data_IF_278682926950
#
_entry.id   IF_278682926950
#
_cell.length_a   1.000
_cell.length_b   1.000
_cell.length_c   1.000
_cell.angle_alpha   90.00
_cell.angle_beta   90.00
_cell.angle_gamma   90.00
#
_symmetry.space_group_name_H-M   'P 1'
#
loop_
_entity.id
_entity.type
_entity.pdbx_description
1 polymer ?
#
# COMPACT_ATOMS: atom_id res chain seq x y z
N UNK A 1 36.61 -37.10 -24.03
CA UNK A 1 38.37 -36.01 -24.26
C UNK A 1 37.31 -35.04 -22.92
N UNK A 2 37.39 -35.65 -21.34
CA UNK A 2 36.70 -34.72 -20.64
C UNK A 2 37.56 -33.18 -20.05
N UNK A 3 36.94 -31.92 -20.58
CA UNK A 3 37.41 -30.83 -20.29
C UNK A 3 38.00 -30.35 -19.25
N UNK A 4 39.64 -31.06 -19.24
CA UNK A 4 40.18 -30.37 -17.49
C UNK A 4 40.11 -28.69 -17.57
N UNK A 5 40.14 -28.13 -16.41
CA UNK A 5 39.92 -26.98 -16.23
C UNK A 5 40.22 -26.81 -14.73
N UNK A 6 41.15 -25.98 -14.59
CA UNK A 6 41.63 -25.34 -13.13
C UNK A 6 40.75 -24.01 -12.32
N UNK A 7 40.15 -24.75 -11.43
CA UNK A 7 39.77 -23.68 -10.40
C UNK A 7 40.79 -22.59 -9.39
N UNK A 8 41.09 -21.72 -9.42
CA UNK A 8 41.02 -21.05 -8.50
C UNK A 8 40.95 -19.76 -7.82
N UNK A 9 41.64 -19.11 -6.58
CA UNK A 9 41.11 -18.23 -5.82
C UNK A 9 41.25 -16.62 -6.58
N UNK A 10 40.67 -15.61 -6.98
CA UNK A 10 40.93 -14.31 -7.19
C UNK A 10 42.04 -13.83 -6.25
N UNK A 11 42.96 -12.94 -6.33
CA UNK A 11 44.29 -12.98 -6.18
C UNK A 11 43.99 -11.64 -4.98
N UNK A 12 42.64 -11.08 -4.97
CA UNK A 12 42.26 -9.97 -3.67
C UNK A 12 40.97 -10.05 -3.09
N UNK A 13 40.91 -9.99 -2.34
CA UNK A 13 39.20 -10.07 -1.91
C UNK A 13 38.32 -8.62 -2.66
N UNK A 14 37.27 -8.74 -2.62
CA UNK A 14 36.46 -7.68 -3.30
C UNK A 14 36.47 -6.75 -2.40
N UNK A 15 36.54 -5.68 -2.96
CA UNK A 15 35.96 -4.32 -1.54
C UNK A 15 34.28 -4.27 -1.56
N UNK A 16 33.73 -4.67 -0.20
CA UNK A 16 31.43 -4.58 -0.33
C UNK A 16 31.60 -2.95 0.06
N UNK A 17 30.42 -2.90 -0.98
CA UNK A 17 30.08 -1.48 -0.18
C UNK A 17 28.98 -1.94 0.66
N UNK A 18 28.16 -0.88 1.44
CA UNK A 18 27.96 -0.69 2.77
C UNK A 18 26.15 -1.72 2.62
N UNK A 19 25.44 -1.33 1.34
CA UNK A 19 24.70 -1.87 1.24
C UNK A 19 24.35 -1.93 -0.83
N UNK A 20 23.67 -2.75 -1.26
CA UNK A 20 23.87 -2.82 -2.46
C UNK A 20 22.72 -1.63 -3.09
N UNK A 21 21.78 -1.38 -2.28
CA UNK A 21 20.43 0.17 -2.30
C UNK A 21 20.87 1.21 -0.79
N UNK A 22 20.51 2.25 -0.97
CA UNK A 22 20.49 2.87 0.06
C UNK A 22 19.52 2.84 1.22
N UNK A 23 18.46 2.19 0.15
CA UNK A 23 16.90 2.20 0.94
C UNK A 23 16.36 1.02 0.87
N UNK A 24 15.56 0.47 1.68
CA UNK A 24 15.25 -0.97 1.64
C UNK A 24 13.50 -0.61 1.56
N UNK A 25 12.82 -0.80 0.89
CA UNK A 25 11.11 -1.16 1.23
C UNK A 25 10.85 -2.60 1.34
N UNK A 26 10.38 -3.08 2.22
CA UNK A 26 9.88 -4.70 2.51
C UNK A 26 8.41 -4.40 2.28
N UNK A 27 7.95 -5.34 1.61
CA UNK A 27 6.42 -5.72 1.47
C UNK A 27 5.67 -6.95 1.68
N UNK A 28 4.94 -7.01 2.28
CA UNK A 28 4.35 -8.06 2.74
C UNK A 28 2.78 -7.90 2.04
N UNK A 29 2.58 -8.60 1.14
CA UNK A 29 1.31 -8.67 0.07
C UNK A 29 0.83 -10.19 0.11
N UNK A 30 -0.73 -10.40 -0.87
CA UNK A 30 -1.21 -11.34 -0.84
C UNK A 30 -1.20 -12.15 -1.47
N UNK A 31 -1.23 -13.54 -1.63
CA UNK A 31 -0.36 -14.28 -2.94
C UNK A 31 -1.47 -14.44 -4.06
N UNK A 32 -2.81 -13.58 -4.05
CA UNK A 32 -3.50 -13.94 -4.87
C UNK A 32 -3.33 -11.86 -4.95
N UNK A 33 -2.49 -11.20 -4.97
CA UNK A 33 -2.25 -9.84 -4.96
C UNK A 33 -1.61 -9.38 -6.84
N UNK A 34 -2.58 -8.29 -7.33
CA UNK A 34 -1.78 -8.62 -8.88
C UNK A 34 -1.71 -6.99 -9.12
N UNK A 35 -1.34 -6.06 -8.30
CA UNK A 35 -1.68 -4.47 -8.32
C UNK A 35 -0.54 -4.31 -7.28
N UNK A 36 -0.58 -4.63 -6.40
CA UNK A 36 0.40 -3.74 -5.55
C UNK A 36 2.09 -3.81 -5.72
N UNK A 37 2.81 -4.95 -6.26
CA UNK A 37 4.31 -5.16 -6.68
C UNK A 37 4.30 -4.18 -7.47
N UNK A 38 3.27 -4.20 -8.65
CA UNK A 38 3.39 -3.26 -10.34
C UNK A 38 3.50 -2.12 -9.94
N UNK A 39 2.33 -1.43 -8.84
CA UNK A 39 2.67 0.05 -8.48
C UNK A 39 3.81 0.23 -7.93
N UNK A 40 4.01 -0.48 -6.58
CA UNK A 40 5.44 0.19 -6.25
C UNK A 40 6.86 -0.31 -6.82
N UNK A 41 6.87 -0.54 -8.18
CA UNK A 41 8.03 -1.06 -8.87
C UNK A 41 7.41 0.21 -9.37
N UNK A 42 6.50 0.56 -10.20
CA UNK A 42 6.43 2.26 -10.70
C UNK A 42 6.71 3.31 -10.33
N UNK A 43 6.12 3.57 -8.95
CA UNK A 43 5.90 4.36 -8.27
C UNK A 43 7.37 4.57 -6.88
N UNK A 44 8.13 4.06 -6.60
CA UNK A 44 8.77 3.77 -5.20
C UNK A 44 10.12 3.15 -5.59
N UNK A 45 10.04 1.84 -6.58
CA UNK A 45 11.44 1.17 -6.97
C UNK A 45 12.32 2.26 -7.58
N UNK A 46 13.64 2.72 -7.42
CA UNK A 46 14.65 3.21 -8.01
C UNK A 46 16.35 2.69 -7.71
N UNK A 47 16.95 3.21 -8.46
CA UNK A 47 18.58 3.22 -8.13
C UNK A 47 18.84 3.33 -6.66
N UNK A 48 18.03 4.28 -5.87
CA UNK A 48 18.60 4.16 -4.54
C UNK A 48 17.41 3.55 -3.74
N UNK A 49 16.17 3.19 -4.17
CA UNK A 49 14.95 2.19 -2.88
C UNK A 49 15.09 1.30 -3.30
N UNK A 50 15.11 -0.22 -3.00
CA UNK A 50 14.62 -1.76 -3.18
C UNK A 50 13.42 -2.12 -2.48
N UNK A 51 13.19 -2.85 -3.50
CA UNK A 51 11.38 -3.32 -3.04
C UNK A 51 11.41 -4.57 -2.81
N UNK A 52 11.75 -5.28 -1.66
CA UNK A 52 11.63 -6.67 -1.64
C UNK A 52 10.39 -6.92 -0.94
N UNK A 53 9.96 -8.55 -1.40
CA UNK A 53 8.27 -8.73 -1.24
C UNK A 53 8.08 -10.10 -0.82
N UNK A 54 7.63 -10.52 0.48
CA UNK A 54 6.95 -11.98 0.84
C UNK A 54 5.22 -11.49 1.04
N UNK A 55 5.17 -12.55 -0.01
CA UNK A 55 3.49 -13.40 0.26
C UNK A 55 2.99 -14.19 1.21
N UNK A 56 1.72 -13.81 1.98
CA UNK A 56 1.39 -14.41 2.52
C UNK A 56 -0.03 -15.62 1.57
N UNK A 57 -0.53 -16.32 2.26
CA UNK A 57 -1.83 -16.99 2.31
C UNK A 57 -3.21 -16.34 2.29
N UNK A 58 -3.55 -16.25 1.24
CA UNK A 58 -5.19 -15.57 1.79
C UNK A 58 -6.30 -16.80 0.79
N UNK A 59 -7.44 -16.37 1.43
CA UNK A 59 -8.36 -16.95 0.64
C UNK A 59 -9.83 -16.27 0.50
N UNK A 60 -10.42 -16.25 -0.54
CA UNK A 60 -11.46 -15.64 -0.92
C UNK A 60 -12.75 -16.43 -0.35
N UNK A 61 -13.47 -15.70 -0.41
CA UNK A 61 -13.88 -14.77 -0.69
C UNK A 61 -13.33 -13.35 0.56
N UNK A 62 -13.90 -12.38 0.73
CA UNK A 62 -13.53 -11.07 1.35
C UNK A 62 -14.35 -11.05 2.37
N UNK A 63 -13.94 -11.95 3.27
CA UNK A 63 -14.71 -11.95 5.00
C UNK A 63 -13.66 -11.36 5.86
N UNK A 64 -14.76 -10.71 6.55
CA UNK A 64 -14.29 -10.37 8.31
C UNK A 64 -12.84 -11.56 8.70
N UNK A 65 -13.30 -12.52 8.62
CA UNK A 65 -12.98 -14.09 9.49
C UNK A 65 -11.91 -14.49 8.38
N UNK A 66 -12.06 -14.31 6.94
CA UNK A 66 -10.51 -14.66 6.33
C UNK A 66 -9.77 -13.43 6.51
N UNK A 67 -10.30 -12.12 6.53
CA UNK A 67 -8.90 -11.45 6.68
C UNK A 67 -8.58 -11.68 8.30
N UNK A 68 -9.29 -11.86 9.00
CA UNK A 68 -8.60 -11.80 10.64
C UNK A 68 -7.54 -13.29 10.88
N UNK A 69 -7.75 -14.38 9.50
CA UNK A 69 -6.88 -15.39 9.73
C UNK A 69 -5.49 -15.57 9.26
N UNK A 70 -5.23 -14.36 8.48
CA UNK A 70 -3.87 -13.95 8.00
C UNK A 70 -3.04 -12.79 9.32
N UNK A 71 -3.50 -12.94 10.37
CA UNK A 71 -2.85 -11.90 11.48
C UNK A 71 -1.25 -13.57 11.40
N UNK A 72 -1.82 -14.28 11.98
CA UNK A 72 -0.22 -15.28 12.30
C UNK A 72 0.87 -14.98 11.27
N UNK A 73 0.67 -15.41 10.35
CA UNK A 73 1.66 -15.23 9.16
C UNK A 73 2.21 -13.84 8.97
N UNK A 74 1.95 -12.76 9.42
CA UNK A 74 2.58 -11.25 9.22
C UNK A 74 4.01 -11.33 10.01
N UNK A 75 4.29 -11.81 11.06
CA UNK A 75 6.12 -12.26 11.75
C UNK A 75 6.33 -12.97 10.67
N UNK A 76 5.72 -14.07 10.29
CA UNK A 76 6.29 -14.95 9.73
C UNK A 76 7.42 -14.15 8.22
N UNK A 77 6.22 -13.65 7.50
CA UNK A 77 6.19 -13.55 6.39
C UNK A 77 7.15 -12.06 6.59
N UNK A 78 7.28 -11.74 7.65
CA UNK A 78 8.33 -10.17 7.74
C UNK A 78 9.37 -10.42 7.92
N UNK A 79 9.89 -12.29 8.48
CA UNK A 79 11.20 -12.54 8.80
C UNK A 79 11.95 -12.99 7.25
N UNK A 80 10.96 -13.17 6.61
CA UNK A 80 11.60 -13.73 5.53
C UNK A 80 12.25 -12.77 4.44
N UNK A 81 11.58 -11.42 4.45
CA UNK A 81 11.94 -10.18 4.08
C UNK A 81 13.51 -10.11 4.85
N UNK A 82 14.60 -10.40 3.85
CA UNK A 82 15.76 -9.96 3.85
C UNK A 82 16.08 -10.36 5.39
N UNK A 83 16.36 -11.91 5.54
CA UNK A 83 16.91 -12.13 7.05
C UNK A 83 18.32 -11.56 7.27
N UNK A 84 18.42 -11.52 8.71
CA UNK A 84 19.38 -10.54 9.45
C UNK A 84 19.76 -8.53 9.07
N UNK A 85 19.01 -8.51 7.90
CA UNK A 85 19.01 -6.99 7.63
C UNK A 85 18.47 -5.99 7.95
N UNK A 86 18.79 -4.75 7.83
CA UNK A 86 17.53 -3.60 8.53
C UNK A 86 16.83 -3.63 7.15
N UNK A 87 15.69 -3.24 7.05
CA UNK A 87 14.42 -2.44 6.18
C UNK A 87 14.26 -0.74 6.67
N UNK A 88 14.10 -0.22 6.26
CA UNK A 88 13.72 1.64 5.91
C UNK A 88 12.39 1.51 6.33
N UNK A 89 11.80 0.76 5.86
CA UNK A 89 10.19 0.52 5.93
C UNK A 89 9.57 -0.97 5.90
N UNK A 90 8.72 -1.34 6.66
CA UNK A 90 7.74 -2.32 6.36
C UNK A 90 6.29 -1.90 5.64
N UNK A 91 5.84 -2.38 4.17
CA UNK A 91 4.12 -2.15 4.37
C UNK A 91 3.32 -3.26 4.15
N UNK A 92 2.40 -2.94 4.77
CA UNK A 92 1.49 -4.35 4.84
C UNK A 92 0.36 -4.26 4.22
N UNK A 93 0.16 -4.34 2.62
CA UNK A 93 -0.48 -4.90 1.72
C UNK A 93 -1.63 -5.25 1.73
N UNK A 94 -2.86 -4.81 2.38
CA UNK A 94 -3.81 -5.41 2.95
C UNK A 94 -4.97 -4.17 3.16
N UNK A 95 -6.07 -3.27 2.70
CA UNK A 95 -6.37 -2.31 3.19
C UNK A 95 -7.80 -2.98 4.09
N UNK A 96 -8.59 -3.85 3.77
CA UNK A 96 -9.47 -4.52 4.53
C UNK A 96 -8.62 -4.91 5.93
N UNK A 97 -7.95 -6.00 5.92
CA UNK A 97 -7.36 -6.95 6.51
C UNK A 97 -6.62 -5.54 8.01
N UNK A 98 -6.21 -4.39 7.70
CA UNK A 98 -5.76 -3.41 8.44
C UNK A 98 -7.21 -3.23 9.23
N UNK A 99 -8.13 -2.92 8.66
CA UNK A 99 -9.25 -2.28 9.38
C UNK A 99 -9.51 -3.43 10.55
N UNK A 100 -9.76 -4.91 10.21
CA UNK A 100 -9.85 -5.79 10.83
C UNK A 100 -9.83 -6.39 11.79
N UNK A 101 -8.04 -6.26 11.57
CA UNK A 101 -7.47 -6.47 12.58
C UNK A 101 -6.69 -5.31 13.50
N UNK A 102 -6.62 -4.41 12.71
CA UNK A 102 -6.42 -2.83 13.56
C UNK A 102 -4.72 -2.84 12.98
N UNK A 103 -4.28 -1.56 12.84
CA UNK A 103 -2.86 -1.25 12.43
C UNK A 103 -1.88 -1.42 13.36
N UNK A 104 -2.33 -1.55 14.89
CA UNK A 104 -1.19 -1.65 15.78
C UNK A 104 -1.14 -3.18 16.03
N UNK A 105 -1.87 -4.18 15.78
CA UNK A 105 -1.67 -5.36 15.73
C UNK A 105 -1.21 -6.28 14.61
N UNK A 106 -0.86 -5.32 13.28
CA UNK A 106 -0.26 -5.93 12.06
C UNK A 106 1.20 -5.02 12.54
N UNK A 107 1.41 -3.85 12.97
CA UNK A 107 2.58 -3.32 13.35
C UNK A 107 3.37 -4.34 14.49
N UNK A 108 2.33 -4.49 15.75
CA UNK A 108 3.31 -5.52 16.51
C UNK A 108 3.80 -6.86 15.57
N UNK A 109 3.10 -7.33 15.13
CA UNK A 109 3.56 -8.84 14.32
C UNK A 109 4.24 -8.25 13.30
N UNK A 110 4.28 -7.28 12.79
CA UNK A 110 5.58 -7.13 12.07
C UNK A 110 7.00 -6.83 12.81
N UNK A 111 6.80 -5.86 13.48
CA UNK A 111 7.84 -5.63 14.55
C UNK A 111 8.30 -7.05 15.65
N UNK A 112 7.98 -8.21 15.62
CA UNK A 112 8.56 -9.10 16.17
C UNK A 112 9.13 -9.66 15.72
N UNK A 113 9.26 -9.69 14.10
CA UNK A 113 10.54 -10.11 13.50
C UNK A 113 11.61 -9.31 12.84
N UNK A 114 11.07 -7.53 12.59
CA UNK A 114 12.10 -6.64 12.35
C UNK A 114 11.62 -5.96 13.82
N UNK A 115 12.80 -5.53 14.69
CA UNK A 115 12.55 -4.54 15.65
C UNK A 115 12.52 -3.42 15.13
N UNK A 116 11.97 -2.17 15.84
CA UNK A 116 12.03 -0.99 15.42
C UNK A 116 11.58 -0.07 14.18
N UNK A 117 11.68 -1.28 13.24
CA UNK A 117 11.28 -0.64 11.83
C UNK A 117 9.84 0.53 11.93
N UNK A 118 9.80 1.24 10.82
CA UNK A 118 8.63 1.98 9.78
C UNK A 118 7.81 1.00 9.75
N UNK A 119 6.39 0.92 10.67
CA UNK A 119 5.01 0.32 9.58
C UNK A 119 4.22 1.10 9.14
N UNK A 120 3.91 0.33 7.76
CA UNK A 120 2.32 1.54 7.02
C UNK A 120 1.47 0.66 6.85
N UNK A 121 0.61 0.56 7.24
CA UNK A 121 -0.57 0.59 6.79
C UNK A 121 -1.61 1.36 5.61
N UNK A 122 -1.98 0.33 4.81
CA UNK A 122 -3.16 1.62 3.92
C UNK A 122 -3.87 2.19 4.39
N UNK A 123 -4.56 1.99 5.72
CA UNK A 123 -5.64 2.69 6.07
C UNK A 123 -4.49 3.92 7.54
N UNK A 124 -3.93 3.21 7.80
CA UNK A 124 -3.10 4.81 8.09
C UNK A 124 -2.72 5.52 7.52
N UNK A 125 -2.09 4.77 6.33
CA UNK A 125 -1.48 6.25 5.24
C UNK A 125 -2.88 6.75 4.76
N UNK A 126 -3.41 6.55 4.26
CA UNK A 126 -4.74 7.11 3.88
C UNK A 126 -5.57 8.10 4.85
N UNK A 127 -5.14 7.40 6.05
CA UNK A 127 -5.64 8.46 7.17
C UNK A 127 -4.96 9.66 7.56
N UNK A 128 -3.22 9.52 7.00
CA UNK A 128 -2.42 10.37 6.90
C UNK A 128 -2.48 11.53 5.99
N UNK A 129 -2.51 11.03 4.71
CA UNK A 129 -2.88 11.35 3.31
C UNK A 129 -3.72 12.57 3.52
N UNK A 130 -4.77 11.55 3.42
CA UNK A 130 -6.10 13.37 3.99
C UNK A 130 -5.95 14.17 4.48
N UNK A 131 -5.73 13.66 5.52
CA UNK A 131 -4.99 15.21 6.73
C UNK A 131 -3.41 15.99 5.73
N UNK A 132 -3.12 15.53 5.68
CA UNK A 132 -2.20 16.06 4.40
C UNK A 132 -2.80 17.06 3.49
N UNK A 133 -3.95 16.51 2.69
CA UNK A 133 -4.31 17.34 1.99
C UNK A 133 -5.73 18.47 2.66
N UNK A 134 -5.36 18.43 3.88
CA UNK A 134 -5.90 19.28 4.41
C UNK A 134 -7.58 18.84 4.49
N UNK A 135 -8.05 17.38 4.14
CA UNK A 135 -9.79 17.16 3.94
C UNK A 135 -10.15 17.03 5.00
N UNK A 136 -11.43 17.06 5.50
CA UNK A 136 -12.29 16.72 6.70
C UNK A 136 -13.49 16.04 6.31
N UNK A 137 -13.85 16.64 5.25
CA UNK A 137 -15.28 15.61 4.73
C UNK A 137 -14.54 15.15 3.88
N UNK A 138 -14.70 13.94 3.60
CA UNK A 138 -14.56 13.09 2.51
C UNK A 138 -16.05 12.20 1.55
N UNK A 139 -15.19 11.55 0.54
CA UNK A 139 -16.07 10.61 0.03
C UNK A 139 -15.53 9.23 -0.53
N UNK A 140 -15.89 7.87 0.10
CA UNK A 140 -15.49 6.85 0.28
C UNK A 140 -16.16 6.00 -1.12
N UNK A 141 -14.69 5.33 -2.12
CA UNK A 141 -15.31 4.14 -3.31
C UNK A 141 -14.53 3.21 -2.41
N UNK A 142 -15.12 1.83 -2.22
CA UNK A 142 -14.47 0.79 -2.09
C UNK A 142 -15.61 -0.54 -3.30
N UNK A 143 -14.35 -1.07 -3.84
CA UNK A 143 -15.05 -2.44 -4.17
C UNK A 143 -15.72 -3.48 -3.66
N UNK A 144 -15.81 -3.11 -2.19
CA UNK A 144 -16.12 -4.70 -1.62
C UNK A 144 -17.88 -4.48 -1.07
N UNK A 145 -18.69 -5.34 -0.83
CA UNK A 145 -19.78 -5.35 -0.52
C UNK A 145 -20.16 -4.58 0.87
N UNK A 146 -21.58 -4.29 0.88
CA UNK A 146 -21.58 -3.38 2.08
C UNK A 146 -21.11 -3.80 3.52
N UNK A 147 -21.61 -5.06 3.59
CA UNK A 147 -20.95 -5.94 4.97
C UNK A 147 -19.49 -5.76 5.42
N UNK A 148 -18.71 -5.97 4.34
CA UNK A 148 -17.40 -5.98 4.37
C UNK A 148 -16.63 -4.32 4.55
N UNK A 149 -17.63 -3.61 4.11
CA UNK A 149 -17.20 -1.63 4.10
C UNK A 149 -17.70 -1.41 5.22
N UNK A 150 -18.57 -1.63 6.25
CA UNK A 150 -18.96 -1.17 7.08
C UNK A 150 -17.97 -0.94 7.97
N UNK A 151 -17.37 -1.90 8.74
CA UNK A 151 -15.64 -1.54 9.78
C UNK A 151 -14.95 -0.49 8.83
N UNK A 152 -14.82 -0.11 7.48
CA UNK A 152 -13.67 0.70 6.92
C UNK A 152 -14.63 2.35 6.94
N UNK A 153 -15.68 2.67 6.92
CA UNK A 153 -16.80 3.59 7.34
C UNK A 153 -16.78 3.57 8.77
N UNK A 154 -16.56 3.12 9.74
CA UNK A 154 -16.73 3.49 11.00
C UNK A 154 -14.91 4.00 11.21
N UNK A 155 -13.94 2.93 10.76
CA UNK A 155 -12.55 3.39 10.79
C UNK A 155 -12.22 5.14 10.49
N UNK A 156 -12.53 5.58 9.16
CA UNK A 156 -12.52 6.63 8.85
C UNK A 156 -13.23 7.85 9.90
N UNK A 157 -14.45 7.40 9.87
CA UNK A 157 -15.43 7.84 11.19
C UNK A 157 -14.18 8.61 12.58
N UNK A 158 -13.72 7.50 13.00
CA UNK A 158 -13.36 7.29 13.99
C UNK A 158 -12.15 7.91 13.96
N UNK A 159 -11.60 7.95 13.24
CA UNK A 159 -10.25 8.69 12.53
C UNK A 159 -10.52 10.29 12.41
N UNK A 160 -12.00 11.05 12.77
CA UNK A 160 -12.72 12.33 12.91
C UNK A 160 -13.06 12.73 11.48
N UNK A 161 -12.94 11.67 10.15
CA UNK A 161 -13.30 12.59 9.07
C UNK A 161 -14.85 12.62 8.85
N UNK A 162 -15.59 13.64 8.43
CA UNK A 162 -17.19 12.90 8.14
C UNK A 162 -16.83 12.47 6.88
N UNK A 163 -17.91 11.06 6.68
CA UNK A 163 -18.39 11.44 5.53
C UNK A 163 -19.68 11.35 4.76
N UNK A 164 -19.32 12.37 3.64
CA UNK A 164 -20.38 12.48 2.67
C UNK A 164 -21.05 11.56 1.59
N UNK A 165 -20.36 10.81 1.44
CA UNK A 165 -20.87 9.82 0.56
C UNK A 165 -19.83 8.24 0.46
N UNK A 166 -20.56 7.46 0.70
CA UNK A 166 -19.83 6.11 0.99
C UNK A 166 -20.02 4.93 -0.30
N UNK A 167 -19.32 4.81 -1.62
CA UNK A 167 -19.87 3.88 -2.37
C UNK A 167 -19.29 2.51 -2.80
N UNK A 168 -20.16 1.59 -2.54
CA UNK A 168 -19.58 0.23 -3.06
C UNK A 168 -19.87 -0.61 -4.08
N UNK A 169 -18.84 -1.44 -4.75
CA UNK A 169 -19.13 -1.83 -6.12
C UNK A 169 -19.59 -3.23 -5.83
N UNK A 170 -19.54 -3.89 -4.88
CA UNK A 170 -20.12 -5.33 -4.22
C UNK A 170 -19.53 -6.08 -4.83
N UNK A 171 -18.02 -6.48 -4.98
CA UNK A 171 -17.20 -7.39 -5.08
C UNK A 171 -16.86 -8.28 -3.96
N UNK A 172 -16.51 -9.48 -4.15
CA UNK A 172 -15.90 -10.75 -3.05
C UNK A 172 -14.98 -11.10 -3.35
N UNK A 173 -14.15 -11.12 -4.83
CA UNK A 173 -13.25 -11.59 -5.41
C UNK A 173 -11.77 -10.02 -5.79
N UNK A 174 -10.74 -10.24 -5.31
CA UNK A 174 -9.51 -9.43 -5.07
C UNK A 174 -8.90 -9.62 -6.62
N UNK A 175 -9.14 -10.50 -7.28
CA UNK A 175 -8.97 -10.96 -8.95
C UNK A 175 -9.55 -10.03 -9.56
N UNK A 176 -10.76 -10.18 -9.09
CA UNK A 176 -11.71 -9.55 -9.75
C UNK A 176 -11.67 -8.03 -9.52
N UNK A 177 -11.57 -7.41 -8.45
CA UNK A 177 -11.12 -6.24 -8.37
C UNK A 177 -9.89 -5.38 -8.88
N UNK A 178 -8.99 -6.62 -9.23
CA UNK A 178 -7.70 -6.61 -9.80
C UNK A 178 -8.20 -6.01 -11.38
N UNK A 179 -9.48 -6.50 -11.87
CA UNK A 179 -9.47 -6.55 -13.10
C UNK A 179 -10.58 -5.31 -13.84
N UNK A 180 -10.87 -4.52 -12.71
CA UNK A 180 -11.58 -3.69 -12.61
C UNK A 180 -11.25 -2.26 -13.66
N UNK A 181 -11.75 -1.77 -14.96
CA UNK A 181 -11.34 -1.25 -15.90
C UNK A 181 -10.70 -0.07 -15.31
N UNK A 182 -10.11 0.07 -16.21
CA UNK A 182 -9.35 2.21 -15.82
C UNK A 182 -10.47 3.15 -15.72
N UNK A 183 -11.15 3.23 -17.29
CA UNK A 183 -11.99 4.13 -17.33
C UNK A 183 -13.26 4.06 -16.13
N UNK A 184 -13.63 2.71 -16.12
CA UNK A 184 -14.91 2.36 -15.04
C UNK A 184 -14.51 2.65 -13.79
N UNK A 185 -12.85 2.63 -13.38
CA UNK A 185 -12.72 3.08 -12.18
C UNK A 185 -12.63 5.11 -12.07
N UNK A 186 -12.30 5.64 -12.96
CA UNK A 186 -12.66 7.06 -13.52
C UNK A 186 -14.36 7.15 -13.46
N UNK A 187 -15.12 6.45 -13.83
CA UNK A 187 -16.46 6.83 -14.05
C UNK A 187 -17.14 6.34 -12.48
N UNK A 188 -16.43 5.53 -11.83
CA UNK A 188 -17.04 5.24 -10.08
C UNK A 188 -16.50 5.86 -9.79
N UNK A 189 -15.30 6.96 -9.43
CA UNK A 189 -14.46 7.91 -8.80
C UNK A 189 -16.00 9.07 -8.97
N UNK A 190 -16.23 9.49 -10.69
CA UNK A 190 -17.10 10.72 -10.50
C UNK A 190 -18.76 10.31 -9.99
N UNK A 191 -19.21 9.36 -9.78
CA UNK A 191 -20.32 8.89 -9.29
C UNK A 191 -20.36 9.03 -7.63
N UNK A 192 -19.26 8.43 -7.10
CA UNK A 192 -18.80 8.09 -5.85
C UNK A 192 -18.60 9.44 -5.15
N UNK A 193 -18.16 10.43 -5.89
CA UNK A 193 -17.48 11.63 -5.16
C UNK A 193 -18.78 12.86 -4.82
N UNK A 194 -19.20 13.47 -3.73
CA UNK A 194 -19.73 13.90 -3.09
C UNK A 194 -19.73 15.33 -3.40
N UNK A 195 -20.26 16.08 -3.79
CA UNK A 195 -19.94 17.55 -4.19
C UNK A 195 -19.58 18.86 -2.82
N UNK A 196 -19.90 18.02 -1.47
CA UNK A 196 -19.47 18.73 -0.29
C UNK A 196 -18.04 17.82 0.08
N UNK A 197 -17.35 16.91 -0.38
CA UNK A 197 -16.40 16.15 -0.06
C UNK A 197 -15.03 17.24 -0.38
N UNK A 198 -14.03 17.20 0.67
CA UNK A 198 -12.95 17.67 0.33
C UNK A 198 -12.36 16.80 -0.60
N UNK A 199 -11.92 15.87 -0.26
CA UNK A 199 -11.35 14.31 -1.38
C UNK A 199 -12.29 13.27 -1.31
N UNK A 200 -11.28 12.32 -2.54
CA UNK A 200 -11.94 10.89 -2.56
C UNK A 200 -11.03 9.93 -2.10
N UNK A 201 -11.58 9.08 -1.75
CA UNK A 201 -10.77 8.12 -1.01
C UNK A 201 -11.39 6.84 -1.50
N UNK A 202 -10.36 6.54 -2.25
CA UNK A 202 -10.87 4.98 -3.26
C UNK A 202 -9.66 3.64 -2.66
N UNK A 203 -10.36 3.02 -2.00
CA UNK A 203 -9.98 1.78 -1.30
C UNK A 203 -9.51 0.35 -1.98
N UNK A 204 -8.74 -0.47 -1.13
CA UNK A 204 -8.53 -1.24 -1.59
C UNK A 204 -6.91 -1.67 -2.35
N UNK A 205 -5.46 -2.11 -1.98
CA UNK A 205 -4.86 -2.48 -2.49
C UNK A 205 -4.67 -3.25 -3.57
N UNK A 206 -5.62 -4.10 -4.14
CA UNK A 206 -5.85 -4.51 -4.96
C UNK A 206 -6.34 -3.65 -6.85
N UNK A 207 -6.86 -2.60 -5.85
CA UNK A 207 -7.89 -2.44 -7.55
C UNK A 207 -6.49 -1.00 -7.56
N UNK A 208 -6.59 -1.25 -9.18
CA UNK A 208 -5.41 -0.46 -9.86
C UNK A 208 -6.17 1.23 -9.67
N UNK A 209 -6.58 1.66 -8.57
CA UNK A 209 -6.90 3.15 -8.66
C UNK A 209 -5.63 4.24 -8.71
N UNK A 210 -4.65 4.02 -8.24
CA UNK A 210 -3.14 4.57 -7.84
C UNK A 210 -2.69 4.31 -9.32
N UNK A 211 -3.02 3.70 -10.28
CA UNK A 211 -2.32 4.02 -11.81
C UNK A 211 -2.88 4.98 -12.58
N UNK A 212 -3.90 5.94 -12.07
CA UNK A 212 -5.06 6.65 -12.79
C UNK A 212 -5.31 7.49 -11.88
N UNK A 213 -4.71 7.67 -10.54
CA UNK A 213 -5.23 9.07 -9.76
C UNK A 213 -5.10 10.37 -10.02
N UNK A 214 -3.82 10.64 -11.12
CA UNK A 214 -4.68 11.89 -11.37
C UNK A 214 -5.44 12.11 -12.13
N UNK A 215 -5.42 11.34 -13.20
CA UNK A 215 -6.77 11.43 -14.30
C UNK A 215 -8.39 11.13 -13.82
N UNK A 216 -8.15 10.57 -12.56
CA UNK A 216 -9.60 10.86 -11.30
C UNK A 216 -9.28 12.08 -10.89
N UNK A 217 -8.36 12.73 -10.39
CA UNK A 217 -8.36 14.19 -10.06
C UNK A 217 -9.41 14.99 -10.91
N UNK A 218 -8.22 14.61 -12.30
CA UNK A 218 -9.07 16.03 -13.23
C UNK A 218 -10.20 15.41 -13.59
N UNK A 219 -10.97 14.34 -13.78
CA UNK A 219 -12.10 14.18 -13.84
C UNK A 219 -13.22 14.50 -12.86
N UNK A 220 -12.88 14.59 -11.65
CA UNK A 220 -13.36 14.96 -10.22
C UNK A 220 -12.87 16.62 -9.86
N UNK A 221 -12.13 17.35 -10.35
CA UNK A 221 -11.97 18.06 -9.97
C UNK A 221 -11.22 18.43 -8.36
N UNK A 222 -10.76 17.34 -7.58
CA UNK A 222 -10.70 17.22 -6.03
C UNK A 222 -9.58 16.05 -5.89
N UNK A 223 -8.90 16.57 -4.71
CA UNK A 223 -8.01 15.31 -4.71
C UNK A 223 -8.39 14.06 -4.39
N UNK A 224 -7.58 13.18 -5.01
CA UNK A 224 -7.83 11.51 -4.62
C UNK A 224 -6.54 10.95 -3.93
N UNK A 225 -6.60 10.03 -2.98
CA UNK A 225 -6.13 8.83 -1.99
C UNK A 225 -6.24 7.97 -2.45
N UNK A 226 -5.65 6.93 -2.47
CA UNK A 226 -6.23 5.23 -3.06
C UNK A 226 -5.13 4.69 -2.06
N UNK A 227 -5.34 3.49 -2.13
CA UNK A 227 -4.47 2.71 -0.66
C UNK A 227 -3.43 2.46 -0.89
N UNK A 228 -2.94 2.34 -2.41
CA UNK A 228 -1.52 2.10 -3.10
C UNK A 228 -0.08 3.33 -2.87
N UNK A 229 -1.62 4.91 -3.69
CA UNK A 229 -1.26 6.04 -3.54
C UNK A 229 -0.45 6.37 -2.09
N UNK A 230 -1.14 6.35 -1.00
CA UNK A 230 -1.31 6.75 0.23
C UNK A 230 0.27 6.02 0.64
N UNK A 231 0.32 4.19 0.85
CA UNK A 231 1.09 3.50 1.05
C UNK A 231 2.46 3.83 0.22
N UNK A 232 2.26 4.12 -1.06
CA UNK A 232 3.58 4.21 -2.49
C UNK A 232 4.23 5.78 -1.42
N UNK A 233 3.27 6.96 -1.51
CA UNK A 233 3.91 8.04 -1.07
C UNK A 233 4.52 8.05 0.35
N UNK A 234 3.50 7.49 1.68
CA UNK A 234 4.64 7.25 2.73
C UNK A 234 5.96 6.62 2.80
N UNK A 235 6.02 5.50 2.09
CA UNK A 235 6.80 4.69 2.27
C UNK A 235 8.57 5.61 1.36
N UNK A 236 7.92 6.50 0.31
CA UNK A 236 9.08 7.29 -0.27
C UNK A 236 9.47 8.15 0.70
N UNK A 237 8.72 9.01 1.35
CA UNK A 237 9.22 9.80 2.43
C UNK A 237 10.08 9.13 3.95
N UNK A 238 9.35 7.93 4.29
CA UNK A 238 10.05 7.51 5.30
C UNK A 238 11.24 6.93 5.23
N UNK A 239 11.63 6.81 3.50
CA UNK A 239 13.13 6.60 2.56
C UNK A 239 13.75 7.56 2.39
N UNK A 240 13.04 8.75 2.96
CA UNK A 240 14.24 10.78 2.69
C UNK A 240 13.87 10.99 1.23
N UNK A 241 12.92 9.86 0.80
CA UNK A 241 12.43 10.80 -0.58
C UNK A 241 11.42 11.72 -0.58
N UNK A 242 12.28 13.24 -1.08
CA UNK A 242 11.10 14.34 -0.99
C UNK A 242 10.70 14.91 -2.60
N UNK A 243 11.22 13.98 -3.36
CA UNK A 243 10.37 14.24 -4.73
C UNK A 243 8.65 14.91 -5.12
N UNK A 244 9.03 15.62 -5.81
CA UNK A 244 7.70 15.60 -6.24
C UNK A 244 7.15 14.83 -7.61
N UNK A 245 6.05 14.09 -6.73
CA UNK A 245 5.60 12.98 -8.65
C UNK A 245 4.26 13.38 -8.90
N UNK A 246 4.19 14.39 -9.26
CA UNK A 246 2.80 14.94 -9.88
C UNK A 246 1.95 14.06 -11.05
N UNK A 247 3.25 13.85 -11.61
CA UNK A 247 2.56 12.73 -12.36
C UNK A 247 1.47 11.64 -11.53
N UNK A 248 1.58 11.14 -10.46
CA UNK A 248 0.89 10.55 -9.56
C UNK A 248 -0.38 10.73 -9.01
N UNK A 249 -0.51 11.80 -8.93
CA UNK A 249 -1.79 12.91 -8.40
C UNK A 249 -1.04 13.32 -6.50
N UNK A 250 -2.07 14.40 -7.18
CA UNK A 250 -1.29 15.98 -5.52
C UNK A 250 -0.52 15.32 -4.51
N UNK A 251 -1.13 13.92 -3.96
CA UNK A 251 -0.67 13.50 -2.62
C UNK A 251 0.92 13.27 -2.96
N UNK A 252 1.26 12.66 -3.84
CA UNK A 252 3.04 12.63 -3.90
C UNK A 252 3.24 13.82 -4.48
N UNK A 253 3.07 15.05 -4.17
CA UNK A 253 3.87 16.27 -4.04
C UNK A 253 3.71 17.00 -2.72
N UNK A 254 3.09 16.45 -1.49
CA UNK A 254 3.18 16.47 -0.50
C UNK A 254 4.40 15.99 0.20
N UNK A 255 4.72 16.50 1.61
CA UNK A 255 5.55 16.19 2.96
C UNK A 255 4.71 15.34 3.69
N UNK A 256 5.39 14.18 4.24
CA UNK A 256 4.61 13.44 5.30
C UNK A 256 5.03 14.18 7.22
N UNK A 257 4.08 14.34 7.52
CA UNK A 257 4.19 15.13 9.26
C UNK A 257 5.22 14.15 10.26
N UNK A 258 6.86 14.47 10.00
CA UNK A 258 7.34 13.97 11.07
C UNK A 258 8.15 13.13 10.22
N UNK A 259 8.35 13.14 8.90
CA UNK A 259 9.12 11.77 7.93
C UNK A 259 10.36 13.18 7.58
#
# INVERSE_FOLDING_TARGET
MEKTFSLSLASRRPRLDERPLEKRVGLIILATDHTTEPDFRRMVASERIGVYVARIPYANPVTPENLRAMQPQLTTAAGLILPDEELDVVMYSCTSASVVIGDDQVTAAIRAAKPDVPVVTPTAAAVEGLRTLGAARISVLTPYTLETSRPMADYFAESGFSIDRFACLGLTDDREMARVGLDELIAFAREAVAPGSDALFISCTAVRAASVAARIEDAIGKPVVTSNLATAWACLRLCGDHNHYAQFGQLMTLPLAGA
#
